data_IF_498588597535
#
_entry.id   IF_498588597535
#
_cell.length_a   1.000
_cell.length_b   1.000
_cell.length_c   1.000
_cell.angle_alpha   90.00
_cell.angle_beta   90.00
_cell.angle_gamma   90.00
#
_symmetry.space_group_name_H-M   'P 1'
#
loop_
_entity.id
_entity.type
_entity.pdbx_description
1 polymer ?
#
# COMPACT_ATOMS: atom_id res chain seq x y z
N UNK A 1 -8.32 17.19 -38.02
CA UNK A 1 -7.33 16.99 -37.04
C UNK A 1 -7.97 16.24 -36.16
N UNK A 2 -8.88 15.15 -36.14
CA UNK A 2 -9.80 14.60 -34.94
C UNK A 2 -9.47 14.03 -33.27
N UNK A 3 -9.35 15.00 -32.64
CA UNK A 3 -9.97 14.12 -31.21
C UNK A 3 -9.06 13.17 -30.37
N UNK A 4 -8.33 13.24 -29.24
CA UNK A 4 -8.54 12.81 -27.85
C UNK A 4 -7.28 11.65 -27.86
N UNK A 5 -6.01 12.24 -27.45
CA UNK A 5 -5.05 11.54 -26.24
C UNK A 5 -6.10 11.11 -25.21
N UNK A 6 -6.33 10.09 -25.42
CA UNK A 6 -7.22 9.17 -24.49
C UNK A 6 -7.15 7.52 -24.68
N UNK A 7 -6.16 7.29 -23.51
CA UNK A 7 -6.40 6.27 -23.14
C UNK A 7 -5.09 6.01 -22.59
N UNK A 8 -5.29 6.01 -20.77
CA UNK A 8 -3.82 5.27 -19.98
C UNK A 8 -3.91 4.06 -21.08
N UNK A 9 -2.13 3.63 -20.82
CA UNK A 9 -1.73 2.51 -21.02
C UNK A 9 -2.26 2.10 -20.22
N UNK A 10 -2.30 0.64 -19.97
CA UNK A 10 -2.83 -0.64 -18.87
C UNK A 10 -2.00 -0.22 -17.85
N UNK A 11 -2.79 0.24 -16.33
CA UNK A 11 -2.72 0.69 -15.56
C UNK A 11 -1.09 -0.31 -14.81
N UNK A 12 -0.14 0.12 -14.77
CA UNK A 12 1.18 -0.35 -14.69
C UNK A 12 1.15 -1.41 -13.66
N UNK A 13 1.59 -2.10 -13.41
CA UNK A 13 1.64 -2.97 -12.42
C UNK A 13 2.19 -2.42 -11.92
N UNK A 14 2.04 -1.97 -10.10
CA UNK A 14 2.13 -1.51 -9.04
C UNK A 14 3.99 -2.41 -8.62
N UNK A 15 3.88 -3.54 -8.64
CA UNK A 15 5.20 -4.57 -8.52
C UNK A 15 6.15 -3.51 -9.73
N UNK A 16 5.86 -2.58 -10.81
CA UNK A 16 7.71 -2.18 -11.27
C UNK A 16 7.69 -0.83 -10.77
N UNK A 17 7.01 -0.44 -10.23
CA UNK A 17 7.63 1.04 -9.46
C UNK A 17 7.94 0.83 -7.94
N UNK A 18 8.19 -0.10 -7.55
CA UNK A 18 8.57 -0.48 -5.99
C UNK A 18 10.09 -0.66 -5.80
N UNK A 19 10.90 -0.62 -6.89
CA UNK A 19 12.48 -1.49 -7.14
C UNK A 19 13.52 -0.89 -6.70
N UNK A 20 13.79 0.42 -6.58
CA UNK A 20 14.81 0.66 -6.86
C UNK A 20 14.98 2.45 -5.31
N UNK A 21 13.41 2.96 -5.01
CA UNK A 21 13.32 3.77 -3.68
C UNK A 21 13.42 3.69 -2.29
N UNK A 22 13.86 3.83 -1.53
CA UNK A 22 13.85 3.45 -0.25
C UNK A 22 12.76 4.55 0.11
N UNK A 23 11.23 3.57 0.72
CA UNK A 23 10.04 3.85 1.16
C UNK A 23 9.04 4.85 0.00
N UNK A 24 9.15 4.07 -1.33
CA UNK A 24 7.85 4.35 -2.24
C UNK A 24 7.00 4.16 -1.14
N UNK A 25 5.79 4.92 -2.45
CA UNK A 25 4.23 5.47 -1.78
C UNK A 25 3.87 4.82 -3.43
N UNK A 26 2.71 4.11 -3.58
CA UNK A 26 2.22 3.75 -4.85
C UNK A 26 0.83 4.75 -4.10
N UNK A 27 0.68 5.52 -4.79
CA UNK A 27 -0.94 6.18 -5.19
C UNK A 27 -1.60 6.06 -6.07
N UNK A 28 -3.16 6.18 -5.74
CA UNK A 28 -4.35 6.05 -6.35
C UNK A 28 -4.33 4.43 -6.53
N UNK A 29 -4.36 4.12 -5.80
CA UNK A 29 -4.67 2.40 -6.37
C UNK A 29 -5.26 1.95 -4.33
N UNK A 30 -6.43 1.42 -5.31
CA UNK A 30 -7.56 0.33 -3.72
C UNK A 30 -6.86 -0.93 -3.74
N UNK A 31 -6.36 -2.09 -3.13
CA UNK A 31 -6.13 -2.91 -3.28
C UNK A 31 -5.92 -3.54 -1.74
N UNK A 32 -5.59 -5.24 -1.54
CA UNK A 32 -5.60 -5.93 -0.42
C UNK A 32 -4.18 -5.15 0.72
N UNK A 33 -3.49 -4.83 0.22
CA UNK A 33 -2.44 -3.77 0.47
C UNK A 33 -2.58 -2.51 1.33
N UNK A 34 -3.61 -2.26 0.74
CA UNK A 34 -3.82 -0.55 1.53
C UNK A 34 -4.99 -0.87 2.26
N UNK A 35 -4.90 -1.57 3.78
CA UNK A 35 -5.22 -1.75 4.81
C UNK A 35 -6.15 -0.56 5.69
N UNK A 36 -5.82 0.58 5.08
CA UNK A 36 -6.03 2.03 6.01
C UNK A 36 -7.35 2.46 4.93
N UNK A 37 -7.90 1.85 4.02
CA UNK A 37 -8.22 2.09 2.73
C UNK A 37 -8.43 4.00 2.37
N UNK A 38 -7.10 3.91 2.09
CA UNK A 38 -6.68 5.74 1.79
C UNK A 38 -6.31 6.10 0.88
N UNK A 39 -6.57 4.90 -0.53
CA UNK A 39 -6.00 4.61 -1.62
C UNK A 39 -4.20 5.03 -2.33
N UNK A 40 -3.23 4.52 -1.08
CA UNK A 40 -2.13 5.05 -1.30
C UNK A 40 -1.30 3.25 -0.45
N UNK A 41 -0.51 2.70 -0.99
CA UNK A 41 -0.06 1.81 -0.41
C UNK A 41 1.67 1.98 0.21
N UNK A 42 1.80 2.23 1.51
CA UNK A 42 3.32 2.71 1.76
C UNK A 42 3.62 1.98 3.01
N UNK A 43 5.01 1.42 3.54
CA UNK A 43 5.32 0.60 4.40
C UNK A 43 5.79 1.91 6.19
N UNK A 44 6.20 2.96 5.40
CA UNK A 44 6.81 3.86 6.39
C UNK A 44 6.58 5.35 6.06
N UNK A 45 6.45 6.38 7.03
CA UNK A 45 5.63 7.81 7.05
C UNK A 45 4.69 7.49 7.88
N UNK A 46 3.75 8.58 7.91
CA UNK A 46 2.55 8.90 8.30
C UNK A 46 1.44 8.14 7.32
N UNK A 47 0.27 7.53 7.84
CA UNK A 47 -1.20 6.44 7.59
C UNK A 47 -0.17 5.70 6.36
N UNK A 48 1.10 4.77 7.53
CA UNK A 48 1.31 3.73 6.55
C UNK A 48 0.00 2.87 6.43
N UNK A 49 0.63 1.53 5.57
CA UNK A 49 -0.40 0.38 5.88
C UNK A 49 0.03 -0.79 6.75
N UNK A 50 1.79 -0.65 7.80
CA UNK A 50 2.19 -1.42 8.42
C UNK A 50 1.34 -1.21 9.81
N UNK A 51 1.17 -0.10 10.28
CA UNK A 51 0.74 0.23 11.99
C UNK A 51 -0.68 -0.13 12.07
N UNK A 52 -1.84 -0.48 11.58
CA UNK A 52 -2.76 -0.87 11.84
C UNK A 52 -2.48 -2.47 11.66
N UNK A 53 -1.76 -3.24 10.69
CA UNK A 53 -1.58 -4.80 10.70
C UNK A 53 -0.59 -4.85 12.19
N UNK A 54 0.28 -3.94 13.01
CA UNK A 54 0.87 -3.88 13.58
C UNK A 54 0.07 -4.07 15.15
N UNK A 55 -0.84 -3.06 15.03
CA UNK A 55 -1.37 -2.56 16.38
C UNK A 55 -2.78 -4.14 16.66
N UNK A 56 -3.30 -4.52 15.14
CA UNK A 56 -4.25 -5.91 14.86
C UNK A 56 -3.05 -6.92 16.02
N UNK A 57 -1.62 -7.09 15.33
CA UNK A 57 -1.24 -8.29 15.99
C UNK A 57 -0.40 -7.77 17.16
N UNK A 58 -1.42 -7.04 18.10
CA UNK A 58 -0.16 -6.69 19.74
C UNK A 58 0.84 -6.37 19.63
N UNK A 59 1.82 -5.83 18.92
CA UNK A 59 3.11 -4.95 18.61
C UNK A 59 3.03 -3.45 18.24
N UNK A 60 4.13 -2.83 17.98
CA UNK A 60 4.54 -1.59 17.18
C UNK A 60 6.34 -2.02 16.52
N UNK A 61 6.84 -3.36 16.92
CA UNK A 61 7.33 -3.69 16.12
C UNK A 61 7.82 -4.62 15.33
N UNK A 62 7.94 -4.72 13.87
CA UNK A 62 7.74 -6.03 13.34
C UNK A 62 8.07 -7.16 13.07
N UNK A 63 8.30 -7.65 14.51
CA UNK A 63 8.50 -9.13 14.85
C UNK A 63 7.60 -9.61 16.05
N UNK A 64 6.18 -8.99 15.69
CA UNK A 64 5.14 -9.51 17.17
C UNK A 64 4.41 -10.66 16.11
N UNK A 65 4.43 -11.56 16.32
CA UNK A 65 3.44 -13.25 16.04
C UNK A 65 2.25 -13.34 17.17
N UNK A 66 0.98 -13.62 16.29
CA UNK A 66 0.31 -14.05 16.95
C UNK A 66 -0.90 -14.97 15.97
N UNK A 67 -0.83 -15.72 17.12
CA UNK A 67 -1.24 -17.24 16.51
C UNK A 67 -2.78 -16.68 15.96
N UNK A 68 -3.34 -16.06 16.70
CA UNK A 68 -5.26 -15.58 15.92
C UNK A 68 -5.31 -14.36 16.53
N UNK A 69 -6.94 -13.55 16.04
CA UNK A 69 -7.13 -12.82 16.62
C UNK A 69 -7.62 -12.19 17.61
N UNK A 70 -8.29 -11.08 18.03
CA UNK A 70 -8.78 -10.86 19.29
C UNK A 70 -10.16 -10.80 18.83
N UNK A 71 -11.35 -11.32 19.59
CA UNK A 71 -12.91 -11.70 19.13
C UNK A 71 -13.03 -10.02 19.29
#
# INVERSE_FOLDING_TARGET
MAAADTIEGPAKDPSEVAGVTPNNVVNNVYSAHDVNMNGQVKYAGPNNDRDPILVNIGGTTPNSTRTEQLP
#
